data_IF_459283143682
#
_entry.id   IF_459283143682
#
_cell.length_a   1.000
_cell.length_b   1.000
_cell.length_c   1.000
_cell.angle_alpha   90.00
_cell.angle_beta   90.00
_cell.angle_gamma   90.00
#
_symmetry.space_group_name_H-M   'P 1'
#
loop_
_entity.id
_entity.type
_entity.pdbx_description
1 polymer ?
#
# COMPACT_ATOMS: atom_id res chain seq x y z
N UNK A 1 13.63 8.66 3.26
CA UNK A 1 13.60 9.44 2.41
C UNK A 1 12.50 9.26 1.48
N UNK A 2 11.69 10.46 1.16
CA UNK A 2 10.28 10.37 0.34
C UNK A 2 10.40 10.50 -1.14
N UNK A 3 10.17 9.09 -1.75
CA UNK A 3 10.81 9.47 -3.14
C UNK A 3 9.30 9.86 -3.92
N UNK A 4 9.77 10.66 -5.09
CA UNK A 4 9.50 11.43 -5.79
C UNK A 4 8.67 10.03 -7.10
N UNK A 5 7.20 9.96 -6.65
CA UNK A 5 6.74 9.46 -7.93
C UNK A 5 6.06 10.06 -8.96
N UNK A 6 6.61 10.54 -10.25
CA UNK A 6 6.16 11.44 -11.23
C UNK A 6 5.06 10.45 -11.99
N UNK A 7 4.76 9.34 -11.05
CA UNK A 7 3.03 8.67 -12.05
C UNK A 7 1.82 9.15 -11.01
N UNK A 8 1.81 9.73 -10.18
CA UNK A 8 0.69 10.34 -9.30
C UNK A 8 1.38 11.60 -9.40
N UNK A 9 2.59 12.30 -9.20
CA UNK A 9 2.55 13.37 -9.52
C UNK A 9 2.76 14.34 -8.13
N UNK A 10 3.54 13.77 -7.62
CA UNK A 10 3.41 13.74 -6.09
C UNK A 10 4.51 13.04 -5.11
N UNK A 11 5.15 13.84 -4.48
CA UNK A 11 6.11 12.75 -3.30
C UNK A 11 5.40 12.03 -2.65
N UNK A 12 5.74 10.87 -2.74
CA UNK A 12 5.35 9.62 -1.48
C UNK A 12 6.45 9.27 -0.14
N UNK A 13 5.72 9.90 0.92
CA UNK A 13 6.60 9.56 2.11
C UNK A 13 5.59 9.08 3.82
N UNK A 14 6.13 9.30 4.67
CA UNK A 14 4.90 9.15 5.95
C UNK A 14 3.82 9.10 6.20
N UNK A 15 3.18 10.55 5.52
CA UNK A 15 2.30 11.14 5.47
C UNK A 15 1.33 10.20 4.70
N UNK A 16 1.75 9.65 3.28
CA UNK A 16 0.79 9.54 2.32
C UNK A 16 1.34 8.26 1.85
N UNK A 17 2.10 7.28 2.02
CA UNK A 17 2.66 6.12 2.32
C UNK A 17 1.52 4.97 2.28
N UNK A 18 0.36 4.91 2.85
CA UNK A 18 -0.95 4.49 3.57
C UNK A 18 -1.55 4.35 2.52
N UNK A 19 -2.34 5.56 1.41
CA UNK A 19 -2.84 5.76 0.33
C UNK A 19 -2.05 5.60 -0.76
N UNK A 20 -0.86 5.43 -0.53
CA UNK A 20 0.21 5.10 -2.19
C UNK A 20 -0.06 3.64 -2.36
N UNK A 21 0.23 2.70 -0.91
CA UNK A 21 0.17 1.05 -0.77
C UNK A 21 -1.08 0.98 -1.11
N UNK A 22 -2.42 1.52 -1.00
CA UNK A 22 -3.84 1.20 -0.63
C UNK A 22 -4.00 1.43 -2.38
N UNK A 23 -3.50 2.37 -3.20
CA UNK A 23 -3.71 2.73 -4.49
C UNK A 23 -3.54 1.51 -5.39
N UNK A 24 -1.80 0.92 -4.60
CA UNK A 24 -1.42 0.07 -5.90
C UNK A 24 -1.92 -1.12 -5.66
N UNK A 25 -2.82 -1.73 -4.15
CA UNK A 25 -3.31 -2.60 -3.82
C UNK A 25 -4.78 -2.59 -4.52
N UNK A 26 -5.57 -1.69 -4.94
CA UNK A 26 -6.70 -1.35 -5.71
C UNK A 26 -6.46 -1.54 -7.11
N UNK A 27 -5.55 -1.00 -7.65
CA UNK A 27 -4.98 -0.92 -9.15
C UNK A 27 -4.57 -2.66 -9.25
N UNK A 28 -4.07 -3.61 -8.31
CA UNK A 28 -3.70 -5.00 -8.63
C UNK A 28 -4.73 -5.59 -8.85
N UNK A 29 -5.87 -5.36 -7.60
CA UNK A 29 -7.31 -5.77 -7.74
C UNK A 29 -8.49 -5.60 -8.78
N UNK A 30 -7.79 -4.50 -9.49
CA UNK A 30 -8.98 -4.50 -10.80
C UNK A 30 -7.92 -4.97 -11.68
N UNK A 31 -6.24 -4.98 -11.87
CA UNK A 31 -5.99 -5.62 -13.12
C UNK A 31 -6.40 -7.09 -12.73
N UNK A 32 -6.31 -8.28 -11.99
CA UNK A 32 -6.89 -8.93 -12.29
C UNK A 32 -8.47 -9.01 -12.41
N UNK A 33 -9.29 -8.12 -11.93
CA UNK A 33 -10.43 -8.29 -12.05
C UNK A 33 -10.91 -8.61 -13.75
N UNK A 34 -10.01 -7.50 -14.45
CA UNK A 34 -10.14 -7.61 -16.22
C UNK A 34 -9.83 -8.51 -16.57
N UNK A 35 -8.26 -9.17 -16.08
CA UNK A 35 -7.78 -10.39 -16.73
C UNK A 35 -8.63 -11.51 -16.92
N UNK A 36 -9.41 -11.52 -15.54
CA UNK A 36 -10.62 -12.43 -15.33
C UNK A 36 -11.88 -12.67 -16.03
N UNK A 37 -12.31 -11.40 -16.47
CA UNK A 37 -13.22 -10.76 -17.12
C UNK A 37 -13.25 -10.95 -18.61
N UNK A 38 -11.49 -10.65 -18.95
CA UNK A 38 -11.27 -10.66 -20.48
C UNK A 38 -11.31 -12.31 -20.86
N UNK A 39 -10.36 -13.09 -20.12
CA UNK A 39 -10.43 -14.72 -19.87
C UNK A 39 -11.93 -15.03 -20.14
N UNK A 40 -12.87 -14.87 -19.20
CA UNK A 40 -14.18 -15.51 -19.21
C UNK A 40 -14.84 -15.23 -20.73
N UNK A 41 -14.39 -13.83 -21.25
CA UNK A 41 -14.97 -13.18 -22.02
C UNK A 41 -14.47 -14.11 -23.76
N UNK A 42 -13.11 -14.22 -23.55
CA UNK A 42 -12.84 -15.41 -24.91
C UNK A 42 -13.03 -16.66 -24.78
N UNK A 43 -13.33 -16.99 -23.72
CA UNK A 43 -14.18 -18.77 -23.58
C UNK A 43 -15.68 -18.65 -24.46
N UNK A 44 -16.51 -17.96 -23.83
CA UNK A 44 -17.68 -17.43 -23.94
C UNK A 44 -18.64 -16.96 -25.37
N UNK A 45 -17.20 -16.05 -26.09
CA UNK A 45 -17.47 -15.32 -26.91
C UNK A 45 -16.66 -15.51 -28.27
N UNK A 46 -15.86 -16.59 -28.18
CA UNK A 46 -14.82 -16.31 -28.68
C UNK A 46 -14.87 -16.67 -30.61
N UNK A 47 -16.29 -17.30 -30.65
CA UNK A 47 -16.24 -17.75 -32.01
C UNK A 47 -17.38 -16.66 -32.88
N UNK A 48 -17.84 -15.85 -31.87
CA UNK A 48 -18.59 -14.71 -32.73
C UNK A 48 -17.88 -13.09 -33.40
N UNK A 49 -16.97 -12.99 -33.16
CA UNK A 49 -16.58 -11.79 -33.30
C UNK A 49 -14.84 -11.28 -33.31
N UNK A 50 -14.51 -11.35 -34.34
CA UNK A 50 -13.11 -11.34 -34.35
C UNK A 50 -12.35 -9.77 -33.78
N UNK A 51 -13.05 -8.64 -34.46
CA UNK A 51 -12.71 -7.70 -33.56
C UNK A 51 -12.79 -7.55 -31.74
N UNK A 52 -13.71 -9.12 -31.38
CA UNK A 52 -13.99 -8.81 -29.82
C UNK A 52 -12.67 -9.43 -28.94
N UNK A 53 -11.76 -10.74 -30.29
CA UNK A 53 -10.74 -11.53 -30.26
C UNK A 53 -9.81 -10.34 -30.27
N UNK A 54 -9.61 -9.62 -30.79
CA UNK A 54 -8.30 -8.52 -31.13
C UNK A 54 -8.62 -7.96 -29.81
N UNK A 55 -9.53 -7.06 -29.50
CA UNK A 55 -9.87 -5.87 -28.30
C UNK A 55 -9.01 -6.64 -26.96
N UNK A 56 -9.80 -8.24 -26.90
CA UNK A 56 -9.49 -8.67 -25.69
C UNK A 56 -7.99 -9.20 -25.51
N UNK A 57 -7.16 -9.61 -26.75
CA UNK A 57 -6.14 -9.84 -26.44
C UNK A 57 -5.31 -8.63 -26.65
N UNK A 58 -5.44 -7.03 -26.55
CA UNK A 58 -5.17 -5.84 -26.39
C UNK A 58 -5.37 -5.39 -25.15
N UNK A 59 -6.32 -5.99 -24.01
CA UNK A 59 -6.54 -5.47 -22.73
C UNK A 59 -5.80 -6.60 -21.83
N UNK A 60 -5.68 -7.74 -22.27
CA UNK A 60 -4.70 -9.03 -21.80
C UNK A 60 -3.76 -8.40 -21.33
N UNK A 61 -3.29 -8.02 -22.42
CA UNK A 61 -1.53 -7.54 -22.52
C UNK A 61 -1.44 -6.13 -21.56
N UNK A 62 -1.97 -5.24 -21.92
CA UNK A 62 -2.40 -3.91 -21.05
C UNK A 62 -2.48 -4.26 -19.72
N UNK A 63 -3.23 -5.57 -19.17
CA UNK A 63 -3.38 -5.66 -17.85
C UNK A 63 -2.61 -6.72 -17.73
N UNK A 64 -1.52 -7.38 -17.98
CA UNK A 64 -0.12 -7.88 -17.40
C UNK A 64 0.88 -6.82 -17.47
N UNK A 65 0.97 -5.96 -18.41
CA UNK A 65 1.72 -5.17 -17.79
C UNK A 65 1.49 -3.81 -16.84
N UNK A 66 0.34 -3.50 -16.84
CA UNK A 66 0.21 -2.47 -15.85
C UNK A 66 0.11 -3.86 -14.40
N UNK A 67 -0.21 -4.93 -14.41
CA UNK A 67 -0.53 -5.79 -13.12
C UNK A 67 1.26 -5.63 -12.84
N UNK A 68 2.19 -6.35 -13.69
CA UNK A 68 3.76 -6.42 -13.43
C UNK A 68 4.29 -5.13 -13.34
N UNK A 69 4.22 -4.10 -13.61
CA UNK A 69 4.78 -2.79 -12.65
C UNK A 69 3.98 -2.84 -11.15
N UNK A 70 2.90 -2.70 -11.14
CA UNK A 70 1.81 -2.47 -9.56
C UNK A 70 3.05 -3.69 -8.87
N UNK A 71 3.36 -5.06 -9.24
CA UNK A 71 3.90 -5.65 -8.23
C UNK A 71 5.30 -5.17 -7.90
N UNK A 72 6.21 -4.73 -8.96
CA UNK A 72 7.34 -4.43 -8.88
C UNK A 72 7.32 -2.73 -7.83
N UNK A 73 6.83 -1.96 -7.85
CA UNK A 73 6.59 -1.11 -7.19
C UNK A 73 5.99 -1.33 -5.56
N UNK A 74 4.90 -2.69 -5.51
CA UNK A 74 4.36 -2.26 -4.22
C UNK A 74 5.85 -3.57 -3.47
N UNK A 75 6.27 -4.52 -4.39
CA UNK A 75 7.44 -5.03 -3.45
C UNK A 75 8.51 -3.78 -2.94
N UNK A 76 8.46 -2.66 -4.09
CA UNK A 76 9.58 -1.66 -3.55
C UNK A 76 9.47 -1.05 -2.33
N UNK A 77 7.78 -0.47 -1.92
CA UNK A 77 7.04 0.44 -0.65
C UNK A 77 7.25 -0.83 0.21
N UNK A 78 6.69 -2.30 -0.17
CA UNK A 78 7.28 -3.32 1.41
C UNK A 78 8.31 -3.52 1.57
N UNK A 79 9.75 -3.15 0.75
CA UNK A 79 10.93 -3.54 0.84
C UNK A 79 11.32 -1.59 1.81
N UNK A 80 10.96 -0.89 1.45
CA UNK A 80 11.18 0.49 2.32
C UNK A 80 10.50 0.51 3.68
N UNK A 81 9.54 -0.26 4.06
CA UNK A 81 8.95 -0.24 5.04
C UNK A 81 9.40 -1.15 5.97
N UNK A 82 10.10 -2.68 5.54
CA UNK A 82 10.90 -3.71 6.13
C UNK A 82 12.42 -2.93 6.36
N UNK A 83 12.78 -2.35 5.64
CA UNK A 83 14.12 -1.75 5.84
C UNK A 83 14.39 0.00 7.13
N UNK A 84 12.81 0.17 6.66
CA UNK A 84 12.75 1.12 8.21
C UNK A 84 12.73 0.62 9.39
N UNK A 85 12.67 -0.82 9.33
CA UNK A 85 12.29 -1.92 10.84
C UNK A 85 14.02 -2.28 10.78
N UNK A 86 14.75 -2.20 9.96
CA UNK A 86 16.15 -2.72 9.81
C UNK A 86 17.07 -1.85 11.16
N UNK A 87 16.66 -0.70 10.29
CA UNK A 87 17.45 0.88 10.65
C UNK A 87 17.19 1.08 12.12
N UNK A 88 15.51 1.47 12.63
CA UNK A 88 15.32 1.06 13.75
C UNK A 88 15.98 0.49 15.13
N UNK A 89 15.97 -0.75 14.38
CA UNK A 89 16.57 -1.85 15.30
C UNK A 89 18.16 -1.66 15.33
N UNK A 90 18.65 -1.36 14.03
CA UNK A 90 20.50 -0.68 14.42
C UNK A 90 20.53 0.30 15.43
N UNK A 91 19.68 1.65 15.16
CA UNK A 91 19.73 2.73 15.93
C UNK A 91 19.24 2.24 17.73
N UNK A 92 18.51 1.21 17.80
CA UNK A 92 18.16 0.71 18.94
C UNK A 92 18.90 -0.20 19.73
N UNK A 93 19.87 -0.77 18.63
CA UNK A 93 20.90 -1.32 19.60
C UNK A 93 22.19 -0.49 19.67
N UNK A 94 22.10 0.52 19.25
CA UNK A 94 23.32 1.44 19.93
C UNK A 94 22.93 1.74 21.30
N UNK A 95 21.65 2.24 21.13
CA UNK A 95 21.36 2.80 22.28
C UNK A 95 21.08 1.61 23.47
N UNK A 96 20.42 0.67 22.55
CA UNK A 96 20.21 -1.02 23.67
C UNK A 96 21.69 -1.35 25.00
N UNK A 97 22.50 -0.93 24.56
CA UNK A 97 23.61 -1.07 25.37
C UNK A 97 23.01 -0.53 26.85
N UNK A 98 22.16 0.15 26.54
CA UNK A 98 21.48 0.98 28.04
C UNK A 98 20.19 0.61 28.39
N UNK A 99 19.27 -0.10 27.77
CA UNK A 99 17.73 -0.47 28.05
C UNK A 99 17.69 -1.94 27.52
N UNK A 100 18.59 -2.74 27.20
CA UNK A 100 18.31 -4.24 26.98
C UNK A 100 16.79 -5.42 27.65
N UNK A 101 15.95 -4.35 27.94
CA UNK A 101 14.56 -5.46 28.46
C UNK A 101 12.90 -5.16 27.89
N UNK A 102 12.97 -4.18 27.12
CA UNK A 102 11.28 -4.42 26.10
C UNK A 102 11.04 -4.63 24.70
N UNK A 103 11.34 -5.59 24.60
CA UNK A 103 10.26 -6.46 23.69
C UNK A 103 10.21 -5.59 22.14
N UNK A 104 10.89 -6.89 21.18
CA UNK A 104 10.83 -6.68 20.26
C UNK A 104 9.14 -6.51 19.35
N UNK A 105 9.18 -4.78 18.70
CA UNK A 105 8.05 -5.09 17.96
C UNK A 105 7.79 -5.82 16.55
N UNK A 106 6.70 -6.43 16.46
CA UNK A 106 6.46 -7.18 15.62
C UNK A 106 6.00 -6.67 14.33
N UNK A 107 6.16 -6.96 12.99
CA UNK A 107 5.66 -6.27 11.81
C UNK A 107 3.98 -5.88 11.83
N UNK A 108 3.79 -6.16 12.68
CA UNK A 108 2.34 -6.11 13.13
C UNK A 108 2.21 -4.33 13.73
N UNK A 109 3.41 -4.04 14.78
CA UNK A 109 3.28 -2.82 14.97
C UNK A 109 3.46 -1.66 14.16
N UNK A 110 4.72 -2.09 13.00
CA UNK A 110 4.92 -0.78 11.68
C UNK A 110 4.00 -0.78 10.86
N UNK A 111 3.10 -1.91 10.56
CA UNK A 111 2.08 -1.83 10.11
C UNK A 111 0.67 -1.47 10.49
N UNK A 112 0.92 -1.26 11.64
CA UNK A 112 -0.17 -0.37 12.26
C UNK A 112 0.81 1.44 12.58
N UNK A 113 1.41 1.54 12.95
CA UNK A 113 2.16 2.68 12.30
C UNK A 113 1.46 3.66 10.96
N UNK A 114 1.62 2.55 9.88
CA UNK A 114 1.20 3.09 8.47
C UNK A 114 -0.44 3.24 8.41
N UNK A 115 -0.52 2.09 8.98
CA UNK A 115 -2.26 2.13 8.37
C UNK A 115 -2.88 2.32 9.37
N UNK A 116 -2.91 2.53 11.02
CA UNK A 116 -3.30 3.12 11.87
C UNK A 116 -3.66 1.89 13.00
N UNK A 117 -4.07 2.01 13.83
CA UNK A 117 -4.85 1.83 15.10
C UNK A 117 -5.76 1.06 14.50
N UNK A 118 -6.49 -0.53 14.41
CA UNK A 118 -7.45 -0.95 13.96
C UNK A 118 -7.77 -2.26 13.35
N UNK A 119 -8.99 -2.80 13.26
CA UNK A 119 -9.36 -3.77 12.78
C UNK A 119 -8.90 -4.31 11.07
N UNK A 120 -7.96 -5.10 10.52
CA UNK A 120 -7.33 -5.02 9.71
C UNK A 120 -8.29 -4.94 8.38
N UNK A 121 -9.60 -5.22 8.21
CA UNK A 121 -10.73 -5.06 7.64
C UNK A 121 -10.66 -3.53 7.42
N UNK A 122 -10.33 -1.97 8.43
CA UNK A 122 -10.59 -1.08 8.07
C UNK A 122 -9.07 -0.62 7.64
N UNK A 123 -8.25 -1.09 7.69
CA UNK A 123 -6.89 -0.82 6.82
C UNK A 123 -6.96 -0.83 5.58
N UNK A 124 -8.07 -1.63 4.59
CA UNK A 124 -8.23 -0.96 3.28
C UNK A 124 -9.56 -0.40 3.33
N UNK A 125 -9.67 0.91 4.11
CA UNK A 125 -10.25 1.94 3.82
C UNK A 125 -9.65 3.17 3.93
N UNK A 126 -9.49 4.46 2.48
CA UNK A 126 -8.59 5.02 2.35
C UNK A 126 -9.11 6.34 3.79
N UNK A 127 -9.10 5.92 4.78
CA UNK A 127 -10.02 6.87 5.93
C UNK A 127 -8.47 6.74 6.93
N UNK A 128 -8.56 7.88 7.61
CA UNK A 128 -7.53 8.15 8.36
C UNK A 128 -8.18 8.06 10.11
N UNK A 129 -8.31 6.92 10.50
CA UNK A 129 -9.24 7.38 11.58
C UNK A 129 -8.28 8.18 12.98
N UNK A 130 -7.05 8.92 13.13
CA UNK A 130 -6.07 9.39 13.53
C UNK A 130 -7.50 10.51 13.96
N UNK A 131 -8.41 10.93 14.10
CA UNK A 131 -9.17 12.27 14.28
C UNK A 131 -9.76 12.17 15.71
N UNK A 132 -9.67 12.05 16.69
CA UNK A 132 -10.17 11.99 17.99
C UNK A 132 -9.18 12.43 18.89
N UNK A 133 -8.20 12.01 19.39
CA UNK A 133 -7.90 12.73 20.70
C UNK A 133 -6.28 13.64 20.70
N UNK A 134 -6.01 14.06 19.57
CA UNK A 134 -5.37 15.36 19.20
C UNK A 134 -6.11 16.64 19.27
N UNK A 135 -7.42 16.85 18.83
CA UNK A 135 -8.36 17.27 19.22
C UNK A 135 -8.54 17.52 20.84
N UNK A 136 -8.55 16.90 21.48
CA UNK A 136 -8.63 16.92 22.93
C UNK A 136 -6.94 17.88 23.22
N UNK A 137 -6.23 16.82 22.87
CA UNK A 137 -4.87 17.22 23.67
C UNK A 137 -5.10 18.81 23.34
N UNK A 138 -5.10 19.39 21.73
CA UNK A 138 -4.90 20.75 21.92
C UNK A 138 -5.82 21.46 22.69
N UNK A 139 -7.32 21.42 22.75
CA UNK A 139 -7.94 21.63 23.63
C UNK A 139 -7.75 21.60 24.98
N UNK A 140 -6.86 20.76 25.52
CA UNK A 140 -6.12 21.00 26.92
C UNK A 140 -5.35 21.65 27.22
N UNK A 141 -4.47 21.93 26.10
CA UNK A 141 -3.00 22.91 25.89
C UNK A 141 -3.56 24.53 25.96
N UNK A 142 -5.17 24.44 25.42
CA UNK A 142 -5.40 25.89 25.57
C UNK A 142 -5.86 26.40 26.66
N UNK A 143 -6.30 25.41 27.40
CA UNK A 143 -7.08 25.62 29.08
C UNK A 143 -6.33 25.61 30.11
N UNK A 144 -4.46 25.58 29.70
CA UNK A 144 -3.73 26.18 30.87
C UNK A 144 -3.23 26.84 31.01
#
# INVERSE_FOLDING_TARGET
LDHHCPWINNCVGEFNQKYFILFLFYIGVTSIYVLAFVIWSLIVFSQKNDSLIVHSIIICVESCLFGLFVITIFVDQVQTILNDRSLIDTLKLDDNSRMASQILPPTKVLLRKVFGPGPMMLWLLPCDLKKSNEATDLQNMHNV
#
